data_IF_404601086668
#
_entry.id   IF_404601086668
#
_cell.length_a   1.000
_cell.length_b   1.000
_cell.length_c   1.000
_cell.angle_alpha   90.00
_cell.angle_beta   90.00
_cell.angle_gamma   90.00
#
_symmetry.space_group_name_H-M   'P 1'
#
loop_
_entity.id
_entity.type
_entity.pdbx_description
1 polymer ?
#
# COMPACT_ATOMS: atom_id res chain seq x y z
N UNK A 1 42.74 5.49 0.70
CA UNK A 1 41.73 6.05 0.43
C UNK A 1 40.88 5.12 0.73
N UNK A 2 39.73 5.27 2.12
CA UNK A 2 38.82 4.25 2.39
C UNK A 2 37.42 4.71 1.55
N UNK A 3 37.07 4.20 0.07
CA UNK A 3 35.81 4.33 0.08
C UNK A 3 34.59 4.72 0.77
N UNK A 4 34.05 6.11 1.10
CA UNK A 4 33.05 6.30 2.25
C UNK A 4 31.82 5.84 1.67
N UNK A 5 30.99 4.31 2.83
CA UNK A 5 30.00 4.18 1.95
C UNK A 5 28.95 5.11 2.10
N UNK A 6 28.76 6.17 2.15
CA UNK A 6 27.68 6.82 2.57
C UNK A 6 27.42 7.94 0.83
N UNK A 7 27.94 7.62 0.10
CA UNK A 7 27.74 8.12 -1.12
C UNK A 7 26.24 6.94 -2.12
N UNK A 8 26.08 5.76 -1.40
CA UNK A 8 24.56 5.49 -2.05
C UNK A 8 23.49 6.52 -1.85
N UNK A 9 23.63 7.74 -2.79
CA UNK A 9 22.69 8.36 -3.78
C UNK A 9 21.38 7.55 -2.91
N UNK A 10 20.53 8.31 -2.06
CA UNK A 10 19.53 8.42 -1.37
C UNK A 10 18.62 8.74 -2.17
N UNK A 11 18.38 8.75 -3.74
CA UNK A 11 17.63 9.08 -4.77
C UNK A 11 16.00 8.65 -4.09
N UNK A 12 15.49 9.43 -3.01
CA UNK A 12 14.24 9.29 -2.55
C UNK A 12 13.63 10.15 -3.40
N UNK A 13 13.09 9.40 -4.42
CA UNK A 13 12.08 8.93 -4.81
C UNK A 13 10.81 9.45 -3.43
N UNK A 14 10.50 10.58 -3.23
CA UNK A 14 10.07 10.34 -2.01
C UNK A 14 8.60 9.98 -2.87
N UNK A 15 8.00 8.81 -2.47
CA UNK A 15 6.70 7.88 -2.46
C UNK A 15 6.24 9.11 -1.43
N UNK A 16 4.75 9.84 -2.04
CA UNK A 16 4.23 10.04 -1.34
C UNK A 16 2.86 9.73 -0.67
N UNK A 17 2.92 10.33 0.43
CA UNK A 17 1.97 9.41 1.19
C UNK A 17 0.74 8.94 0.24
N UNK A 18 0.43 9.67 -0.83
CA UNK A 18 -0.91 9.86 -1.66
C UNK A 18 -0.46 8.97 -2.63
N UNK A 19 1.08 8.50 -3.24
CA UNK A 19 1.24 7.43 -3.95
C UNK A 19 1.34 6.13 -3.57
N UNK A 20 1.08 5.38 -2.05
CA UNK A 20 1.34 4.73 -1.10
C UNK A 20 -0.32 3.95 -1.12
N UNK A 21 -1.10 5.41 -0.49
CA UNK A 21 -2.90 5.19 -0.87
C UNK A 21 -3.28 4.75 -2.37
N UNK A 22 -2.88 5.08 -3.41
CA UNK A 22 -2.87 4.68 -4.73
C UNK A 22 -2.66 3.66 -4.76
N UNK A 23 -1.45 3.27 -4.92
CA UNK A 23 -0.52 1.68 -5.11
C UNK A 23 -2.01 0.64 -3.74
N UNK A 24 -1.98 0.92 -2.89
CA UNK A 24 -3.09 0.39 -1.63
C UNK A 24 -4.20 0.11 -2.24
N UNK A 25 -4.87 1.02 -2.90
CA UNK A 25 -6.29 0.80 -3.60
C UNK A 25 -6.33 -0.51 -4.47
N UNK A 26 -5.26 -0.24 -5.28
CA UNK A 26 -4.89 -1.00 -6.27
C UNK A 26 -4.95 -2.53 -5.73
N UNK A 27 -4.01 -2.99 -4.91
CA UNK A 27 -3.06 -4.61 -4.67
C UNK A 27 -4.46 -4.95 -3.53
N UNK A 28 -5.45 -3.93 -2.56
CA UNK A 28 -5.97 -4.62 -1.22
C UNK A 28 -7.05 -6.14 -1.87
N UNK A 29 -7.43 -5.59 -3.34
CA UNK A 29 -8.68 -6.18 -3.14
C UNK A 29 -8.39 -7.74 -4.22
N UNK A 30 -6.90 -7.89 -4.80
CA UNK A 30 -6.56 -8.92 -5.19
C UNK A 30 -6.08 -9.49 -4.18
N UNK A 31 -5.22 -8.82 -3.14
CA UNK A 31 -4.96 -9.59 -2.15
C UNK A 31 -6.23 -10.54 -1.38
N UNK A 32 -7.02 -9.61 -1.03
CA UNK A 32 -8.70 -10.07 -0.96
C UNK A 32 -9.06 -11.71 -1.44
N UNK A 33 -8.89 -11.38 -2.72
CA UNK A 33 -9.36 -12.80 -3.66
C UNK A 33 -8.12 -13.92 -3.27
N UNK A 34 -7.41 -13.20 -3.00
CA UNK A 34 -5.85 -14.34 -2.83
C UNK A 34 -6.11 -14.96 -0.98
N UNK A 35 -6.59 -14.08 -0.42
CA UNK A 35 -6.76 -14.61 1.19
C UNK A 35 -7.69 -15.43 0.86
N UNK A 36 -9.45 -15.10 0.80
CA UNK A 36 -10.31 -16.31 -0.06
C UNK A 36 -10.11 -17.58 -0.49
N UNK A 37 -9.06 -17.73 -1.57
CA UNK A 37 -8.82 -18.78 -2.31
C UNK A 37 -7.65 -19.77 -1.34
N UNK A 38 -7.04 -18.90 -0.35
CA UNK A 38 -6.12 -19.79 0.72
C UNK A 38 -7.33 -19.69 1.59
N UNK A 39 -8.25 -19.99 1.73
CA UNK A 39 -9.12 -20.19 3.18
C UNK A 39 -8.83 -19.84 4.40
N UNK A 40 -7.93 -18.59 4.95
CA UNK A 40 -7.02 -18.08 5.71
C UNK A 40 -8.10 -17.17 6.79
N UNK A 41 -8.98 -17.89 7.63
CA UNK A 41 -10.21 -17.36 8.50
C UNK A 41 -10.39 -15.86 8.40
N UNK A 42 -11.04 -15.26 8.39
CA UNK A 42 -11.34 -13.60 8.50
C UNK A 42 -10.12 -12.71 7.57
N UNK A 43 -9.02 -13.10 7.09
CA UNK A 43 -8.49 -11.78 6.38
C UNK A 43 -8.84 -11.62 5.03
N UNK A 44 -9.71 -12.52 4.24
CA UNK A 44 -10.15 -11.88 2.98
C UNK A 44 -11.31 -10.08 3.40
N UNK A 45 -11.83 -10.55 4.91
CA UNK A 45 -12.56 -9.37 5.08
C UNK A 45 -11.82 -8.42 5.82
N UNK A 46 -11.03 -9.19 6.33
CA UNK A 46 -9.74 -7.50 7.16
C UNK A 46 -9.53 -6.86 6.24
N UNK A 47 -9.07 -7.79 5.09
CA UNK A 47 -8.36 -6.72 3.68
C UNK A 47 -9.16 -5.71 3.39
N UNK A 48 -10.24 -6.37 3.19
CA UNK A 48 -12.21 -5.50 2.43
C UNK A 48 -12.12 -4.39 2.95
N UNK A 49 -12.33 -4.20 4.63
CA UNK A 49 -12.48 -3.40 5.12
C UNK A 49 -11.01 -2.17 5.15
N UNK A 50 -9.78 -2.92 4.71
CA UNK A 50 -8.65 -1.71 4.84
C UNK A 50 -8.91 -1.27 3.64
N UNK A 51 -9.20 -1.94 2.62
CA UNK A 51 -9.55 -1.18 1.26
C UNK A 51 -10.20 -0.32 1.07
N UNK A 52 -11.23 -0.44 1.30
CA UNK A 52 -12.64 0.67 2.01
C UNK A 52 -12.19 1.81 2.39
N UNK A 53 -10.94 1.81 3.78
CA UNK A 53 -10.43 2.74 4.20
C UNK A 53 -9.79 3.42 3.56
N UNK A 54 -9.20 2.82 2.91
CA UNK A 54 -8.39 3.51 1.55
C UNK A 54 -8.87 3.99 0.49
N UNK A 55 -9.90 3.61 0.22
CA UNK A 55 -10.45 4.47 -0.84
C UNK A 55 -11.48 5.40 0.00
N UNK A 56 -12.56 5.81 1.22
CA UNK A 56 -12.23 6.82 1.79
C UNK A 56 -11.60 8.01 1.89
N UNK A 57 -10.19 7.50 2.24
CA UNK A 57 -9.16 8.17 2.05
C UNK A 57 -9.05 9.39 0.90
N UNK A 58 -9.01 8.85 -0.19
CA UNK A 58 -9.19 9.17 -1.26
C UNK A 58 -10.10 10.13 -2.03
N UNK A 59 -11.59 9.59 -1.28
CA UNK A 59 -12.66 10.91 -2.03
C UNK A 59 -12.85 11.76 -0.64
N UNK A 60 -12.38 11.68 0.73
CA UNK A 60 -12.24 12.73 1.47
C UNK A 60 -11.45 14.27 0.61
N UNK A 61 -10.73 14.17 0.20
CA UNK A 61 -9.77 14.73 -0.56
C UNK A 61 -9.89 15.66 -1.92
N UNK A 62 -11.12 14.82 -2.57
CA UNK A 62 -11.67 15.59 -3.67
C UNK A 62 -13.14 16.61 -3.54
N UNK A 63 -12.60 17.24 -2.28
CA UNK A 63 -13.76 17.92 -1.66
C UNK A 63 -12.85 19.30 -1.02
#
# INVERSE_FOLDING_TARGET
MIANPQSMNHDGSVYSRNDAVFYLAAILPELAKIARQSNIDDLDKQIERAATLVQNSLLMRER
#
